data_IF_371188873219
#
_entry.id   IF_371188873219
#
_cell.length_a   1.000
_cell.length_b   1.000
_cell.length_c   1.000
_cell.angle_alpha   90.00
_cell.angle_beta   90.00
_cell.angle_gamma   90.00
#
_symmetry.space_group_name_H-M   'P 1'
#
loop_
_entity.id
_entity.type
_entity.pdbx_description
1 polymer ?
#
# COMPACT_ATOMS: atom_id res chain seq x y z
N UNK A 1 42.39 59.69 -59.01
CA UNK A 1 42.08 59.21 -57.84
C UNK A 1 41.90 57.80 -57.62
N UNK A 2 42.94 57.33 -56.26
CA UNK A 2 43.20 56.26 -56.62
C UNK A 2 42.11 55.37 -55.77
N UNK A 3 41.90 53.63 -56.41
CA UNK A 3 40.99 52.75 -55.46
C UNK A 3 41.94 52.58 -53.85
N UNK A 4 42.49 53.33 -53.43
CA UNK A 4 43.44 53.13 -52.19
C UNK A 4 42.54 53.75 -51.48
N UNK A 5 41.77 55.38 -51.16
CA UNK A 5 41.24 55.95 -50.26
C UNK A 5 39.98 55.20 -49.20
N UNK A 6 39.20 54.05 -49.68
CA UNK A 6 38.76 53.76 -49.43
C UNK A 6 39.05 51.88 -48.52
N UNK A 7 40.34 51.71 -48.29
CA UNK A 7 40.50 50.68 -47.55
C UNK A 7 41.28 51.31 -46.23
N UNK A 8 41.17 51.78 -46.01
CA UNK A 8 41.69 52.63 -44.64
C UNK A 8 40.74 53.10 -43.16
N UNK A 9 39.36 52.91 -43.65
CA UNK A 9 39.10 52.71 -42.20
C UNK A 9 38.18 51.73 -41.62
N UNK A 10 38.61 49.98 -42.31
CA UNK A 10 38.85 48.95 -41.38
C UNK A 10 39.22 48.55 -41.36
N UNK A 11 40.55 49.20 -40.88
CA UNK A 11 41.69 48.84 -39.94
C UNK A 11 41.40 49.51 -38.07
N UNK A 12 40.32 48.63 -37.57
CA UNK A 12 40.35 48.95 -36.35
C UNK A 12 39.41 47.17 -35.76
N UNK A 13 39.83 46.49 -34.69
CA UNK A 13 39.59 45.21 -34.40
C UNK A 13 39.71 44.02 -34.77
N UNK A 14 41.09 43.65 -35.36
CA UNK A 14 41.23 42.09 -35.34
C UNK A 14 42.38 42.16 -34.04
N UNK A 15 41.78 41.40 -32.75
CA UNK A 15 42.79 41.02 -31.64
C UNK A 15 42.29 39.51 -31.98
N UNK A 16 44.02 38.97 -32.18
CA UNK A 16 44.16 37.83 -31.85
C UNK A 16 43.34 37.00 -30.38
N UNK A 17 42.42 36.52 -30.32
CA UNK A 17 41.87 35.25 -29.21
C UNK A 17 42.53 34.04 -29.54
N UNK A 18 42.89 33.21 -28.52
CA UNK A 18 43.50 31.47 -28.80
C UNK A 18 42.37 30.99 -28.81
N UNK A 19 42.51 30.07 -29.51
CA UNK A 19 41.53 29.42 -29.68
C UNK A 19 40.71 28.55 -28.55
N UNK A 20 39.45 28.68 -28.33
CA UNK A 20 38.28 28.26 -26.98
C UNK A 20 37.78 26.66 -27.65
N UNK A 21 38.26 26.30 -26.48
CA UNK A 21 37.75 24.57 -26.55
C UNK A 21 36.14 24.24 -26.99
N UNK A 22 35.73 24.24 -28.13
CA UNK A 22 34.46 23.85 -28.20
C UNK A 22 34.15 22.25 -27.24
N UNK A 23 33.61 22.92 -26.08
CA UNK A 23 32.73 22.46 -24.89
C UNK A 23 31.74 22.22 -25.54
N UNK A 24 31.01 20.88 -26.24
CA UNK A 24 29.44 20.65 -25.94
C UNK A 24 28.83 20.58 -25.07
N UNK A 25 27.91 21.67 -24.93
CA UNK A 25 26.86 21.97 -23.90
C UNK A 25 26.45 21.28 -23.41
N UNK A 26 27.28 20.44 -22.11
CA UNK A 26 26.20 19.42 -21.50
C UNK A 26 25.01 20.17 -21.14
N UNK A 27 24.04 19.36 -21.17
CA UNK A 27 22.47 19.51 -21.01
C UNK A 27 22.65 19.52 -19.55
N UNK A 28 23.06 20.71 -19.08
CA UNK A 28 22.10 20.98 -17.48
C UNK A 28 20.97 21.06 -17.25
N UNK A 29 19.93 20.35 -17.94
CA UNK A 29 18.53 20.56 -17.13
C UNK A 29 18.44 21.44 -16.24
N UNK A 30 18.48 22.47 -15.95
CA UNK A 30 17.88 23.48 -15.21
C UNK A 30 16.47 23.22 -15.00
N UNK A 31 16.29 22.05 -14.33
CA UNK A 31 14.40 22.26 -13.60
C UNK A 31 14.07 23.54 -13.11
N UNK A 32 13.63 24.46 -13.88
CA UNK A 32 13.05 25.42 -13.34
C UNK A 32 11.50 24.88 -12.64
N UNK A 33 11.88 24.85 -11.07
CA UNK A 33 10.66 24.87 -10.02
C UNK A 33 9.02 25.36 -10.75
N UNK A 34 8.36 24.72 -10.90
CA UNK A 34 7.22 25.68 -11.47
C UNK A 34 7.03 25.84 -9.68
N UNK A 35 6.42 26.86 -9.45
CA UNK A 35 5.68 27.13 -8.27
C UNK A 35 4.46 26.82 -8.25
N UNK A 36 3.94 25.75 -7.80
CA UNK A 36 2.21 25.23 -7.96
C UNK A 36 1.97 26.09 -7.40
N UNK A 37 0.88 27.16 -7.91
CA UNK A 37 -0.11 28.36 -6.92
C UNK A 37 -0.21 27.20 -5.63
N UNK A 38 -0.65 27.95 -4.23
CA UNK A 38 -0.97 27.62 -3.35
C UNK A 38 -2.26 27.16 -3.11
N UNK A 39 -2.43 26.21 -4.12
CA UNK A 39 -4.34 25.87 -3.60
C UNK A 39 -4.86 25.93 -2.60
N UNK A 40 -5.73 26.51 -2.57
CA UNK A 40 -6.42 27.00 -1.25
C UNK A 40 -7.30 25.31 -0.82
N UNK A 41 -7.40 25.53 0.46
CA UNK A 41 -8.23 23.93 0.28
C UNK A 41 -9.71 23.16 0.48
N UNK A 42 -10.24 24.26 -0.19
CA UNK A 42 -11.42 24.42 -0.90
C UNK A 42 -10.84 23.65 -2.65
N UNK A 43 -9.94 24.13 -3.35
CA UNK A 43 -9.30 23.64 -4.32
C UNK A 43 -8.92 22.45 -3.86
N UNK A 44 -8.07 22.08 -3.18
CA UNK A 44 -7.77 21.04 -2.96
C UNK A 44 -9.25 19.54 -2.57
N UNK A 45 -10.26 20.12 -2.28
CA UNK A 45 -11.17 19.38 -1.85
C UNK A 45 -11.79 18.78 -2.91
N UNK A 46 -12.22 20.22 -3.94
CA UNK A 46 -12.94 19.88 -5.09
C UNK A 46 -11.69 18.80 -6.42
N UNK A 47 -10.75 18.83 -6.41
CA UNK A 47 -9.81 17.84 -7.00
C UNK A 47 -10.53 16.45 -7.36
N UNK A 48 -11.31 15.95 -8.27
CA UNK A 48 -11.19 14.63 -8.49
C UNK A 48 -10.15 13.60 -7.97
N UNK A 49 -10.06 12.48 -7.22
CA UNK A 49 -9.43 11.72 -6.37
C UNK A 49 -8.64 12.11 -5.46
N UNK A 50 -8.81 13.18 -4.25
CA UNK A 50 -7.93 14.15 -3.13
C UNK A 50 -8.87 12.97 -2.16
N UNK A 51 -7.46 12.86 -1.12
CA UNK A 51 -7.35 12.03 -0.34
C UNK A 51 -8.83 12.31 1.10
N UNK A 52 -8.90 14.02 0.98
CA UNK A 52 -10.58 15.07 1.64
C UNK A 52 -11.62 14.04 0.97
N UNK A 53 -11.62 13.76 0.07
CA UNK A 53 -13.37 13.28 -0.35
C UNK A 53 -13.41 12.34 0.51
N UNK A 54 -12.45 10.86 0.66
CA UNK A 54 -12.42 9.82 1.28
C UNK A 54 -12.83 10.04 2.48
N UNK A 55 -12.31 11.34 3.31
CA UNK A 55 -12.69 11.58 4.78
C UNK A 55 -14.05 12.28 4.98
N UNK A 56 -14.40 13.00 4.09
CA UNK A 56 -15.49 13.52 4.28
C UNK A 56 -16.80 12.95 3.92
N UNK A 57 -16.65 11.94 3.07
CA UNK A 57 -17.65 10.80 2.58
C UNK A 57 -17.43 9.92 4.00
N UNK A 58 -16.42 9.38 4.65
CA UNK A 58 -16.67 8.48 5.67
C UNK A 58 -17.20 8.99 7.24
N UNK A 59 -16.90 10.61 7.29
CA UNK A 59 -17.58 11.25 8.13
C UNK A 59 -18.91 11.30 7.97
N UNK A 60 -19.63 11.96 6.66
CA UNK A 60 -20.86 11.71 6.69
C UNK A 60 -21.37 10.42 7.16
N UNK A 61 -20.87 9.32 6.31
CA UNK A 61 -21.25 8.12 6.21
C UNK A 61 -21.90 7.80 8.08
N UNK A 62 -20.27 8.10 8.40
CA UNK A 62 -20.87 8.16 10.30
C UNK A 62 -22.09 8.41 10.82
N UNK A 63 -22.00 9.92 10.57
CA UNK A 63 -23.19 10.32 10.62
C UNK A 63 -24.31 10.35 10.28
N UNK A 64 -24.97 9.53 9.77
CA UNK A 64 -26.32 9.11 8.96
C UNK A 64 -26.45 8.01 9.79
N UNK A 65 -25.21 6.97 9.88
CA UNK A 65 -25.63 6.17 10.80
C UNK A 65 -26.10 6.02 12.29
N UNK A 66 -24.97 6.79 12.86
CA UNK A 66 -25.66 7.15 14.05
C UNK A 66 -26.88 7.82 14.04
N UNK A 67 -27.46 8.59 13.09
CA UNK A 67 -28.88 9.48 13.05
C UNK A 67 -29.67 8.36 13.16
N UNK A 68 -29.55 6.84 12.10
CA UNK A 68 -30.54 6.37 11.58
C UNK A 68 -30.74 5.69 12.97
N UNK A 69 -29.64 5.18 13.66
CA UNK A 69 -29.64 4.71 15.23
C UNK A 69 -29.96 4.88 15.92
N UNK A 70 -30.31 6.76 16.11
CA UNK A 70 -30.64 6.91 17.21
C UNK A 70 -31.92 7.44 17.35
N UNK A 71 -32.77 7.38 15.77
CA UNK A 71 -34.06 7.66 15.63
C UNK A 71 -35.23 6.80 14.99
N UNK A 72 -34.47 5.73 14.65
CA UNK A 72 -35.93 4.53 14.60
C UNK A 72 -34.95 2.83 15.37
N UNK A 73 -36.03 2.93 16.07
CA UNK A 73 -36.50 1.49 17.57
C UNK A 73 -35.77 0.00 16.21
N UNK A 74 -36.42 0.23 15.11
CA UNK A 74 -35.97 -1.37 13.89
C UNK A 74 -35.79 -0.67 12.97
N UNK A 75 -35.00 -0.90 12.33
CA UNK A 75 -34.00 -0.65 10.65
C UNK A 75 -34.47 -2.24 9.94
N UNK A 76 -35.53 -2.22 9.00
CA UNK A 76 -35.66 -3.05 8.28
C UNK A 76 -34.70 -3.53 7.47
N UNK A 77 -34.19 -4.95 7.83
CA UNK A 77 -33.42 -6.00 7.57
C UNK A 77 -32.99 -6.05 4.94
N UNK A 78 -34.14 -5.64 5.14
CA UNK A 78 -33.98 -5.08 3.55
C UNK A 78 -33.41 -3.45 3.15
N UNK A 79 -33.43 -2.93 4.16
CA UNK A 79 -32.86 -1.33 3.69
C UNK A 79 -30.83 -1.60 3.96
N UNK A 80 -31.03 -2.07 5.34
CA UNK A 80 -29.54 -2.30 5.66
C UNK A 80 -28.92 -3.43 3.89
N UNK A 81 -29.59 -4.45 3.77
CA UNK A 81 -28.91 -4.75 2.33
C UNK A 81 -28.85 -4.28 1.25
N UNK A 82 -29.51 -3.16 0.90
CA UNK A 82 -30.09 -2.46 -0.15
C UNK A 82 -28.66 -1.05 0.18
N UNK A 83 -28.71 -0.74 1.38
CA UNK A 83 -27.40 0.15 1.34
C UNK A 83 -26.23 -0.31 1.49
N UNK A 84 -25.56 -1.54 1.68
CA UNK A 84 -24.80 -2.02 1.58
C UNK A 84 -24.53 -2.57 0.48
N UNK A 85 -25.29 -2.83 -0.85
CA UNK A 85 -24.71 -3.21 -2.28
C UNK A 85 -23.18 -2.14 -2.70
N UNK A 86 -23.57 -0.93 -2.75
CA UNK A 86 -22.25 -0.12 -3.70
C UNK A 86 -21.24 -0.71 -2.78
N UNK A 87 -20.97 -1.21 -1.01
CA UNK A 87 -20.53 -1.32 -0.73
C UNK A 87 -19.52 -2.66 -0.60
N UNK A 88 -20.38 -3.67 -1.01
CA UNK A 88 -20.19 -5.11 -1.32
C UNK A 88 -19.35 -5.23 -2.90
N UNK A 89 -20.20 -4.27 -4.15
CA UNK A 89 -19.35 -4.58 -4.92
C UNK A 89 -17.95 -3.50 -5.34
N UNK A 90 -17.72 -2.89 -4.82
CA UNK A 90 -16.34 -2.12 -4.18
C UNK A 90 -15.46 -3.25 -3.95
N UNK A 91 -15.69 -3.86 -2.24
CA UNK A 91 -14.75 -4.78 -1.90
C UNK A 91 -14.69 -5.65 -3.18
N UNK A 92 -15.52 -6.07 -3.71
CA UNK A 92 -15.56 -7.75 -4.74
C UNK A 92 -14.53 -7.13 -5.28
N UNK A 93 -14.97 -6.16 -5.91
CA UNK A 93 -13.83 -5.16 -7.28
C UNK A 93 -12.44 -5.06 -6.63
N UNK A 94 -12.17 -4.89 -5.74
CA UNK A 94 -10.57 -4.78 -4.53
C UNK A 94 -9.77 -5.78 -4.84
N UNK A 95 -10.82 -6.91 -4.49
CA UNK A 95 -10.25 -8.52 -3.63
C UNK A 95 -9.93 -9.06 -4.85
N UNK A 96 -10.59 -8.81 -6.18
CA UNK A 96 -10.72 -8.85 -7.54
C UNK A 96 -9.01 -8.80 -8.07
N UNK A 97 -8.74 -7.69 -7.99
CA UNK A 97 -7.38 -7.10 -8.67
C UNK A 97 -6.33 -7.58 -7.26
N UNK A 98 -6.42 -7.42 -5.98
CA UNK A 98 -5.44 -7.31 -5.12
C UNK A 98 -4.86 -8.83 -5.59
N UNK A 99 -5.33 -10.20 -5.89
CA UNK A 99 -4.56 -11.01 -5.78
C UNK A 99 -3.67 -11.56 -7.29
N UNK A 100 -4.26 -11.12 -8.26
CA UNK A 100 -3.17 -10.74 -9.63
C UNK A 100 -2.01 -10.30 -9.19
N UNK A 101 -2.64 -9.26 -9.07
CA UNK A 101 -1.62 -7.80 -8.77
C UNK A 101 -0.36 -8.46 -7.55
N UNK A 102 -0.62 -9.27 -6.68
CA UNK A 102 0.27 -9.79 -5.67
C UNK A 102 1.22 -10.53 -6.05
N UNK A 103 1.12 -11.22 -7.14
CA UNK A 103 1.17 -12.31 -7.65
C UNK A 103 2.16 -11.95 -8.86
N UNK A 104 1.71 -10.95 -9.82
CA UNK A 104 2.82 -10.00 -10.22
C UNK A 104 3.64 -9.08 -10.11
N UNK A 105 3.30 -8.73 -8.93
CA UNK A 105 4.14 -7.85 -8.23
C UNK A 105 5.59 -8.52 -7.14
N UNK A 106 4.91 -9.58 -6.76
CA UNK A 106 6.11 -10.09 -5.74
C UNK A 106 7.24 -10.96 -7.43
N UNK A 107 6.56 -11.29 -8.08
CA UNK A 107 7.59 -12.19 -9.57
C UNK A 107 8.58 -10.95 -9.57
N UNK A 108 7.96 -9.76 -10.00
CA UNK A 108 8.81 -9.16 -10.74
C UNK A 108 9.66 -8.46 -9.44
N UNK A 109 9.31 -7.97 -8.46
CA UNK A 109 10.28 -7.98 -7.03
C UNK A 109 11.08 -9.08 -6.71
N UNK A 110 11.13 -10.28 -6.67
CA UNK A 110 12.35 -11.07 -6.51
C UNK A 110 13.24 -11.20 -7.53
N UNK A 111 12.67 -10.64 -8.89
CA UNK A 111 13.61 -10.80 -10.23
C UNK A 111 14.59 -9.69 -9.92
N UNK A 112 14.44 -8.59 -9.87
CA UNK A 112 15.00 -6.88 -9.24
C UNK A 112 15.64 -7.63 -8.01
N UNK A 113 15.41 -7.98 -7.12
CA UNK A 113 16.36 -8.02 -5.85
C UNK A 113 17.52 -8.96 -6.38
N UNK A 114 17.56 -10.36 -7.55
CA UNK A 114 18.58 -11.27 -7.67
C UNK A 114 19.31 -10.71 -8.48
N UNK A 115 19.03 -9.53 -9.69
CA UNK A 115 19.59 -8.56 -10.12
C UNK A 115 20.82 -7.51 -9.22
N UNK A 116 20.09 -7.53 -8.20
CA UNK A 116 20.91 -6.53 -7.19
C UNK A 116 21.77 -7.69 -6.13
N UNK A 117 23.10 -7.83 -6.64
CA UNK A 117 24.06 -8.74 -6.84
C UNK A 117 24.50 -9.12 -5.22
N UNK A 118 24.11 -8.20 -4.48
CA UNK A 118 24.73 -8.19 -2.78
C UNK A 118 23.93 -7.19 -2.11
N UNK A 119 23.01 -7.16 -2.10
CA UNK A 119 21.65 -6.23 -1.43
C UNK A 119 20.79 -7.09 -0.68
N UNK A 120 20.11 -8.42 -1.79
CA UNK A 120 18.66 -8.96 -1.00
C UNK A 120 18.73 -9.65 0.03
N UNK A 121 19.85 -10.46 0.82
CA UNK A 121 19.86 -10.81 2.31
C UNK A 121 20.01 -10.03 3.50
N UNK A 122 20.88 -8.97 3.09
CA UNK A 122 20.49 -7.30 3.74
C UNK A 122 19.27 -7.20 4.21
N UNK A 123 18.26 -6.77 2.89
CA UNK A 123 17.50 -6.26 2.80
C UNK A 123 15.98 -6.78 3.78
N UNK A 124 16.24 -8.78 3.65
CA UNK A 124 15.40 -9.31 3.86
C UNK A 124 15.12 -9.83 5.25
N UNK A 125 16.49 -9.76 6.09
CA UNK A 125 16.84 -9.57 7.40
C UNK A 125 16.78 -8.33 8.39
N UNK A 126 17.11 -6.96 7.24
CA UNK A 126 16.15 -5.41 8.17
C UNK A 126 14.74 -5.56 7.79
N UNK A 127 13.99 -6.03 6.93
CA UNK A 127 12.59 -6.17 6.83
C UNK A 127 11.88 -7.18 7.96
N UNK A 128 13.00 -8.08 8.14
CA UNK A 128 12.34 -9.43 9.45
C UNK A 128 12.30 -8.85 10.52
N UNK A 129 13.78 -7.97 11.43
CA UNK A 129 13.90 -7.23 12.08
C UNK A 129 13.19 -6.27 12.71
N UNK A 130 12.82 -5.78 11.80
CA UNK A 130 11.36 -3.85 11.41
C UNK A 130 10.66 -4.93 11.63
N UNK A 131 9.89 -5.89 11.43
CA UNK A 131 8.63 -5.96 11.27
C UNK A 131 8.81 -6.82 12.61
N UNK A 132 9.35 -7.69 13.64
CA UNK A 132 9.32 -8.25 14.54
C UNK A 132 9.26 -7.30 15.51
N UNK A 133 10.15 -6.29 15.55
CA UNK A 133 10.18 -4.98 16.42
C UNK A 133 9.05 -4.36 16.76
N UNK A 134 8.43 -3.91 15.21
CA UNK A 134 7.15 -3.19 15.21
C UNK A 134 6.22 -3.60 15.75
N UNK A 135 5.86 -5.40 15.65
CA UNK A 135 5.18 -6.03 15.96
C UNK A 135 5.43 -6.43 17.79
N UNK A 136 6.51 -6.19 18.03
CA UNK A 136 6.41 -6.41 19.56
C UNK A 136 5.95 -4.85 20.74
N UNK A 137 6.79 -3.72 19.63
CA UNK A 137 6.01 -2.96 20.50
C UNK A 137 4.96 -2.27 20.52
N UNK A 138 4.08 -2.63 19.62
CA UNK A 138 2.37 -2.43 19.30
C UNK A 138 1.68 -3.91 20.37
N UNK A 139 2.16 -5.24 20.44
CA UNK A 139 1.54 -6.27 21.53
C UNK A 139 2.12 -5.48 23.00
N UNK A 140 3.07 -4.93 23.20
CA UNK A 140 3.43 -4.06 24.55
C UNK A 140 2.37 -3.08 24.80
N UNK A 141 2.61 -1.95 23.57
CA UNK A 141 1.91 -0.79 24.02
C UNK A 141 0.17 -1.60 24.08
N UNK A 142 -0.44 -2.10 23.67
CA UNK A 142 -1.78 -2.34 23.49
C UNK A 142 -1.69 -3.04 24.97
N UNK A 143 -0.62 -4.09 25.17
CA UNK A 143 -0.84 -4.73 26.56
C UNK A 143 -1.04 -4.09 28.00
N UNK A 144 0.14 -2.45 27.81
CA UNK A 144 -0.17 -1.69 28.63
C UNK A 144 -1.33 -0.84 28.65
N UNK A 145 -1.74 -0.55 27.54
CA UNK A 145 -2.95 0.67 27.70
C UNK A 145 -4.45 -0.35 27.94
N UNK A 146 -4.37 -1.60 27.58
CA UNK A 146 -5.17 -2.61 28.06
C UNK A 146 -4.85 -2.80 29.48
N UNK A 147 -4.19 -2.97 30.37
CA UNK A 147 -4.09 -2.65 31.49
C UNK A 147 -4.34 -1.84 31.83
N UNK A 148 -3.45 -0.70 31.65
CA UNK A 148 -3.92 0.59 33.01
C UNK A 148 -4.70 1.70 32.93
N UNK A 149 -5.51 1.43 31.42
CA UNK A 149 -6.75 2.68 31.38
C UNK A 149 -7.83 2.17 30.91
N UNK A 150 -7.88 0.86 29.83
CA UNK A 150 -9.04 0.14 29.29
C UNK A 150 -9.79 -0.56 30.53
N UNK A 151 -9.00 -1.09 30.94
CA UNK A 151 -9.47 -2.39 32.01
C UNK A 151 -10.62 -1.79 33.23
N UNK A 152 -9.95 -0.33 33.48
CA UNK A 152 -10.69 0.28 34.74
C UNK A 152 -11.83 1.23 33.91
N UNK A 153 -11.92 1.21 32.72
CA UNK A 153 -12.86 2.10 32.01
C UNK A 153 -14.23 1.34 31.69
N UNK A 154 -13.65 -0.48 31.44
CA UNK A 154 -14.95 -1.08 30.49
C UNK A 154 -15.59 -2.01 32.37
N UNK A 155 -16.89 -2.33 32.30
CA UNK A 155 -17.05 -3.30 33.14
C UNK A 155 -17.28 -4.29 32.49
N UNK A 156 -17.37 -5.44 33.10
CA UNK A 156 -18.08 -6.63 32.99
C UNK A 156 -19.30 -6.70 32.57
N UNK A 157 -19.68 -7.35 31.25
CA UNK A 157 -21.24 -7.53 30.70
C UNK A 157 -21.17 -8.67 30.99
N UNK A 158 -22.84 -9.16 31.86
CA UNK A 158 -23.27 -10.16 32.23
C UNK A 158 -23.25 -10.94 30.84
N UNK A 159 -22.65 -12.39 30.74
CA UNK A 159 -22.55 -13.50 30.03
C UNK A 159 -24.36 -13.91 29.18
N UNK A 160 -25.12 -13.48 30.01
CA UNK A 160 -26.90 -13.77 29.52
C UNK A 160 -27.16 -12.98 28.97
N UNK A 161 -26.74 -11.16 28.88
CA UNK A 161 -26.66 -10.04 27.94
C UNK A 161 -26.27 -10.12 26.98
N UNK A 162 -25.40 -10.98 26.08
CA UNK A 162 -24.80 -11.26 25.42
C UNK A 162 -25.55 -11.60 24.14
N UNK A 163 -26.06 -10.77 23.51
CA UNK A 163 -27.16 -11.20 22.45
C UNK A 163 -26.00 -11.38 21.38
N UNK A 164 -24.81 -12.63 21.19
CA UNK A 164 -24.46 -13.51 20.50
C UNK A 164 -25.22 -13.98 19.43
N UNK A 165 -25.26 -13.96 18.40
CA UNK A 165 -25.68 -14.34 17.10
C UNK A 165 -25.54 -15.90 17.12
N UNK A 166 -26.50 -16.66 16.98
CA UNK A 166 -26.37 -18.07 17.36
C UNK A 166 -25.56 -18.86 16.14
N UNK A 167 -25.21 -18.06 15.08
CA UNK A 167 -24.33 -18.77 14.35
C UNK A 167 -22.48 -18.12 14.37
N UNK A 168 -22.91 -16.80 14.91
CA UNK A 168 -21.57 -16.47 15.62
C UNK A 168 -20.91 -17.05 16.79
N UNK A 169 -22.39 -18.22 17.93
CA UNK A 169 -21.62 -18.21 18.89
C UNK A 169 -21.14 -19.74 18.61
N UNK A 170 -21.94 -20.63 17.53
CA UNK A 170 -21.04 -21.57 16.69
C UNK A 170 -19.67 -21.42 16.24
N UNK A 171 -18.89 -20.78 15.34
CA UNK A 171 -18.18 -20.26 15.37
C UNK A 171 -16.62 -19.76 16.27
N UNK A 172 -17.59 -19.15 17.47
CA UNK A 172 -16.41 -18.94 18.50
C UNK A 172 -16.45 -20.15 19.15
N UNK A 173 -17.35 -21.02 19.45
CA UNK A 173 -17.28 -22.37 20.33
C UNK A 173 -16.26 -23.34 19.61
N UNK A 174 -16.42 -23.41 17.82
CA UNK A 174 -15.72 -24.27 17.02
C UNK A 174 -14.08 -24.13 17.42
N UNK A 175 -13.59 -22.16 16.88
CA UNK A 175 -12.61 -22.05 17.17
C UNK A 175 -11.97 -22.23 18.66
N UNK A 176 -12.57 -22.40 19.84
CA UNK A 176 -12.09 -22.35 21.23
C UNK A 176 -11.76 -23.77 21.33
N UNK A 177 -11.81 -24.65 20.38
CA UNK A 177 -11.51 -26.12 20.42
C UNK A 177 -9.72 -26.09 20.00
N UNK A 178 -9.80 -24.98 19.29
CA UNK A 178 -8.04 -25.31 18.86
C UNK A 178 -7.14 -25.21 19.51
N UNK A 179 -6.05 -26.20 19.87
CA UNK A 179 -5.00 -26.05 21.02
C UNK A 179 -3.69 -24.93 19.95
N UNK A 180 -3.12 -24.44 21.07
CA UNK A 180 -1.90 -23.18 20.05
C UNK A 180 -1.16 -24.03 19.65
N UNK A 181 -1.03 -25.12 19.45
CA UNK A 181 0.06 -26.12 18.75
C UNK A 181 -0.36 -26.69 17.00
N UNK A 182 -1.90 -26.75 17.43
CA UNK A 182 -2.51 -27.10 15.71
C UNK A 182 -2.67 -25.99 14.80
N UNK A 183 -2.46 -24.50 15.55
CA UNK A 183 -2.57 -23.48 14.77
C UNK A 183 -1.23 -23.49 13.94
N UNK A 184 -0.20 -23.54 14.84
CA UNK A 184 1.17 -23.63 14.31
C UNK A 184 1.35 -24.79 13.31
N UNK A 185 0.78 -25.70 13.26
CA UNK A 185 1.06 -26.89 12.52
C UNK A 185 0.25 -26.40 11.39
N UNK A 186 -0.83 -26.24 11.88
CA UNK A 186 -1.66 -25.26 9.90
C UNK A 186 -1.06 -24.17 9.20
N UNK A 187 -0.48 -23.50 10.43
CA UNK A 187 0.31 -22.02 9.54
C UNK A 187 1.23 -22.61 8.53
N UNK A 188 2.36 -23.81 9.21
CA UNK A 188 3.59 -24.58 7.93
C UNK A 188 2.69 -25.18 7.16
N UNK A 189 1.50 -25.96 7.32
CA UNK A 189 1.15 -26.82 5.96
C UNK A 189 0.83 -25.56 5.25
N UNK A 190 0.20 -24.26 5.26
CA UNK A 190 -0.27 -23.57 5.10
C UNK A 190 0.97 -23.08 3.85
N UNK A 191 2.31 -22.46 4.32
CA UNK A 191 3.02 -22.46 3.64
C UNK A 191 3.09 -22.94 2.84
N UNK A 192 3.38 -24.17 2.41
CA UNK A 192 3.28 -25.21 0.71
C UNK A 192 1.88 -25.72 0.58
N UNK A 193 1.03 -25.18 0.16
CA UNK A 193 -0.35 -25.56 -0.68
C UNK A 193 -0.14 -26.67 -1.48
N UNK A 194 -0.90 -27.80 -1.09
CA UNK A 194 -0.68 -28.68 -2.14
C UNK A 194 -1.39 -28.59 -3.74
N UNK A 195 -1.67 -27.52 -3.83
CA UNK A 195 -2.72 -27.12 -5.43
C UNK A 195 -2.62 -25.58 -5.12
N UNK A 196 -1.62 -24.61 -5.96
CA UNK A 196 -1.65 -23.32 -6.05
C UNK A 196 -2.66 -22.58 -6.46
N UNK A 197 -3.35 -23.13 -7.35
CA UNK A 197 -4.95 -22.92 -7.98
C UNK A 197 -5.82 -23.03 -7.23
N UNK A 198 -6.21 -23.82 -6.18
CA UNK A 198 -6.89 -23.75 -5.01
C UNK A 198 -6.67 -23.09 -4.02
N UNK A 199 -5.27 -22.45 -3.47
CA UNK A 199 -4.61 -21.17 -2.87
C UNK A 199 -5.15 -20.10 -3.75
N UNK A 200 -4.97 -20.25 -4.85
CA UNK A 200 -5.81 -18.96 -5.26
C UNK A 200 -7.03 -18.57 -5.18
N UNK A 201 -7.84 -19.85 -5.39
CA UNK A 201 -9.12 -19.61 -5.61
C UNK A 201 -9.90 -19.22 -4.39
N UNK A 202 -9.30 -19.90 -2.92
CA UNK A 202 -9.57 -19.85 -1.44
C UNK A 202 -9.19 -18.56 -1.04
N UNK A 203 -8.31 -18.01 -1.21
CA UNK A 203 -7.37 -16.64 -1.29
C UNK A 203 -6.91 -17.22 0.00
N UNK A 204 -6.13 -18.26 -0.46
CA UNK A 204 -4.75 -19.10 0.80
C UNK A 204 -3.52 -17.67 0.41
N UNK A 205 -3.69 -16.52 1.26
CA UNK A 205 -2.62 -15.74 0.70
C UNK A 205 -0.91 -16.28 0.91
N UNK A 206 -0.97 -16.82 2.07
CA UNK A 206 0.42 -17.10 2.63
C UNK A 206 0.91 -18.04 1.73
N UNK A 207 0.41 -19.28 0.97
CA UNK A 207 0.35 -19.89 0.04
C UNK A 207 0.87 -19.51 -1.13
N UNK A 208 0.34 -18.80 -1.68
CA UNK A 208 0.17 -17.69 -2.80
C UNK A 208 1.47 -16.96 -2.43
N UNK A 209 1.59 -16.45 -1.88
CA UNK A 209 2.87 -15.75 -1.90
C UNK A 209 4.25 -16.42 -1.74
N UNK A 210 4.41 -17.53 -0.74
CA UNK A 210 5.55 -18.77 -1.16
C UNK A 210 5.75 -18.51 -2.76
N UNK A 211 4.72 -19.85 -3.22
CA UNK A 211 4.63 -20.16 -4.07
C UNK A 211 4.80 -19.27 -5.95
N UNK A 212 4.57 -17.56 -5.53
CA UNK A 212 5.12 -16.31 -6.11
C UNK A 212 6.08 -15.98 -6.03
N UNK A 213 6.94 -16.35 -4.83
CA UNK A 213 8.56 -15.84 -4.63
C UNK A 213 9.23 -16.96 -5.18
N UNK A 214 8.95 -17.77 -4.92
CA UNK A 214 9.63 -19.26 -5.69
C UNK A 214 9.36 -19.45 -7.25
N UNK A 215 8.30 -18.99 -7.69
CA UNK A 215 8.21 -18.98 -9.31
C UNK A 215 9.19 -17.67 -9.66
N UNK A 216 8.90 -16.56 -9.13
CA UNK A 216 10.03 -15.36 -9.38
C UNK A 216 11.51 -15.56 -9.26
N UNK A 217 12.08 -16.95 -8.34
CA UNK A 217 13.25 -17.34 -8.43
C UNK A 217 13.69 -17.88 -9.50
N UNK A 218 12.70 -19.15 -9.98
CA UNK A 218 12.87 -20.02 -11.24
C UNK A 218 12.70 -19.74 -12.43
N UNK A 219 11.83 -18.16 -12.45
CA UNK A 219 12.34 -17.90 -14.22
C UNK A 219 13.34 -17.11 -14.32
N UNK A 220 14.28 -17.44 -15.28
CA UNK A 220 15.17 -16.77 -15.67
C UNK A 220 15.49 -15.07 -16.28
N UNK A 221 16.55 -15.04 -16.31
CA UNK A 221 16.49 -13.08 -16.24
C UNK A 221 16.63 -13.18 -17.92
N UNK A 222 16.13 -12.78 -18.68
CA UNK A 222 16.31 -12.53 -20.12
C UNK A 222 17.38 -11.59 -20.67
N UNK A 223 18.00 -10.86 -19.64
CA UNK A 223 19.23 -10.15 -19.62
C UNK A 223 20.60 -11.07 -19.51
N UNK A 224 20.26 -12.25 -18.93
CA UNK A 224 21.44 -13.03 -18.72
C UNK A 224 21.62 -14.17 -19.52
N UNK A 225 21.07 -14.48 -20.40
CA UNK A 225 20.87 -15.87 -21.85
C UNK A 225 21.48 -15.68 -22.99
#
# INVERSE_FOLDING_TARGET
MSSNDLREEAVSTEKTQPLKHVQSPGVVETMERVEEPKKTLWEKVKTPGSVYQILISAAIAIAIGFAVNTTVDKVPVAAVDLCGIPGRIWLRALKAIVLPLIVVSLILAVQRLREMSRGGALLARWTIGYYLFTTLVAIFHSTILVALVWSKQFSEVDPDSRTVDKDLQKDIDSRSAYQAHDIVVELFDTLVPDNIVAAFANDILLGVLVASIILGYMIKDPATS
#
